data_IF_662205196409
#
_entry.id   IF_662205196409
#
_cell.length_a   1.000
_cell.length_b   1.000
_cell.length_c   1.000
_cell.angle_alpha   90.00
_cell.angle_beta   90.00
_cell.angle_gamma   90.00
#
_symmetry.space_group_name_H-M   'P 1'
#
loop_
_entity.id
_entity.type
_entity.pdbx_description
1 polymer ?
#
# COMPACT_ATOMS: atom_id res chain seq x y z
N UNK A 1 0.21 -5.59 31.96
CA UNK A 1 1.41 -5.62 29.95
C UNK A 1 0.31 -5.00 29.00
N UNK A 2 -0.14 -4.26 28.44
CA UNK A 2 -0.34 -4.07 27.50
C UNK A 2 0.40 -4.55 26.24
N UNK A 3 0.37 -5.27 25.62
CA UNK A 3 1.35 -5.44 24.12
C UNK A 3 0.70 -4.16 23.35
N UNK A 4 1.21 -3.16 23.41
CA UNK A 4 1.62 -2.70 21.88
C UNK A 4 0.89 -3.37 20.56
N UNK A 5 -0.31 -2.93 20.25
CA UNK A 5 -0.80 -3.42 19.23
C UNK A 5 0.29 -2.64 18.38
N UNK A 6 1.57 -3.39 17.81
CA UNK A 6 2.49 -3.17 17.12
C UNK A 6 1.42 -2.78 15.39
N UNK A 7 1.53 -1.32 14.90
CA UNK A 7 0.60 -1.23 13.61
C UNK A 7 1.56 -1.77 13.05
N UNK A 8 0.57 -3.13 12.03
CA UNK A 8 1.14 -3.82 11.56
C UNK A 8 0.67 -3.55 10.05
N UNK A 9 1.65 -2.86 9.73
CA UNK A 9 1.23 -1.90 7.83
C UNK A 9 1.18 -3.20 7.35
N UNK A 10 0.23 -3.44 6.24
CA UNK A 10 0.18 -4.36 5.30
C UNK A 10 0.13 -4.15 3.99
N UNK A 11 0.92 -4.81 2.83
CA UNK A 11 0.64 -4.24 1.67
C UNK A 11 -0.51 -5.06 0.77
N UNK A 12 -1.22 -4.70 0.44
CA UNK A 12 -2.04 -5.50 -0.47
C UNK A 12 -1.81 -5.49 -2.08
N UNK A 13 -1.34 -6.52 -2.93
CA UNK A 13 -0.92 -6.63 -4.24
C UNK A 13 -2.21 -7.15 -4.82
N UNK A 14 -2.43 -6.22 -5.68
CA UNK A 14 -4.12 -6.32 -6.45
C UNK A 14 -3.81 -6.91 -7.81
N UNK A 15 -2.65 -6.75 -8.56
CA UNK A 15 -2.47 -7.15 -10.12
C UNK A 15 -2.54 -8.72 -9.74
N UNK A 16 -3.48 -9.17 -11.14
CA UNK A 16 -3.55 -10.53 -11.07
C UNK A 16 -2.22 -11.52 -11.65
N UNK A 17 -2.39 -12.88 -11.66
CA UNK A 17 -1.03 -13.60 -12.03
C UNK A 17 -1.33 -13.99 -13.85
N UNK A 18 -1.39 -12.77 -14.09
CA UNK A 18 -1.18 -12.46 -16.06
C UNK A 18 -1.60 -13.67 -16.38
N UNK A 19 -2.44 -14.59 -16.66
CA UNK A 19 -2.90 -15.60 -17.74
C UNK A 19 -1.92 -16.12 -18.87
N UNK A 20 -0.84 -15.16 -19.74
CA UNK A 20 -0.54 -14.78 -20.58
C UNK A 20 1.30 -15.09 -20.62
N UNK A 21 1.45 -14.97 -19.71
CA UNK A 21 3.16 -15.21 -19.53
C UNK A 21 3.20 -16.21 -18.49
N UNK A 22 3.94 -16.93 -18.59
CA UNK A 22 4.47 -18.20 -17.55
C UNK A 22 5.58 -17.80 -16.52
N UNK A 23 6.39 -16.42 -16.79
CA UNK A 23 7.29 -16.03 -16.13
C UNK A 23 6.33 -15.26 -15.09
N UNK A 24 5.38 -14.84 -14.61
CA UNK A 24 4.19 -14.17 -13.69
C UNK A 24 4.01 -15.44 -12.96
N UNK A 25 3.84 -16.20 -13.03
CA UNK A 25 3.56 -17.29 -12.13
C UNK A 25 5.30 -17.52 -11.40
N UNK A 26 6.22 -17.74 -12.05
CA UNK A 26 7.46 -17.94 -11.54
C UNK A 26 7.93 -16.47 -10.55
N UNK A 27 7.72 -15.49 -10.88
CA UNK A 27 7.80 -13.97 -10.40
C UNK A 27 7.11 -14.26 -9.13
N UNK A 28 5.60 -14.66 -8.89
CA UNK A 28 4.71 -14.47 -7.45
C UNK A 28 5.48 -15.73 -7.03
N UNK A 29 5.88 -16.77 -7.07
CA UNK A 29 6.27 -17.89 -6.52
C UNK A 29 7.86 -17.62 -5.43
N UNK A 30 8.27 -16.36 -6.89
CA UNK A 30 9.81 -15.69 -6.19
C UNK A 30 9.51 -15.12 -5.03
N UNK A 31 8.20 -13.77 -4.91
CA UNK A 31 7.86 -13.30 -4.24
C UNK A 31 7.85 -13.35 -2.85
N UNK A 32 6.46 -15.17 -2.88
CA UNK A 32 6.31 -15.97 -1.81
C UNK A 32 7.65 -16.30 -1.03
N UNK A 33 8.60 -16.78 -1.44
CA UNK A 33 9.81 -17.50 -1.35
C UNK A 33 10.58 -15.85 -0.28
N UNK A 34 10.50 -15.23 -1.19
CA UNK A 34 11.44 -14.18 -0.27
C UNK A 34 10.75 -13.29 0.67
N UNK A 35 9.29 -13.32 0.78
CA UNK A 35 8.38 -12.89 1.79
C UNK A 35 8.76 -14.04 3.18
N UNK A 36 9.28 -15.69 3.14
CA UNK A 36 9.46 -16.08 3.89
C UNK A 36 10.90 -15.95 4.57
N UNK A 37 11.86 -15.90 3.66
CA UNK A 37 12.97 -15.50 3.51
C UNK A 37 13.74 -14.29 4.81
N UNK A 38 12.49 -13.90 4.18
CA UNK A 38 12.38 -12.61 5.17
C UNK A 38 11.80 -12.48 6.47
N UNK A 39 11.20 -13.67 7.07
CA UNK A 39 10.49 -13.37 7.74
C UNK A 39 8.81 -12.97 7.52
N UNK A 40 8.64 -12.10 6.96
CA UNK A 40 7.55 -11.35 6.34
C UNK A 40 6.36 -11.79 6.07
N UNK A 41 5.79 -13.14 6.50
CA UNK A 41 4.44 -13.49 6.33
C UNK A 41 3.42 -12.73 6.76
N UNK A 42 2.55 -12.82 6.37
CA UNK A 42 1.43 -11.74 6.38
C UNK A 42 1.67 -10.49 6.78
N UNK A 43 2.72 -9.34 6.08
CA UNK A 43 2.64 -8.33 5.67
C UNK A 43 2.40 -8.01 4.57
N UNK A 44 2.46 -8.75 3.26
CA UNK A 44 2.05 -8.61 1.79
C UNK A 44 0.95 -9.76 2.05
N UNK A 45 -0.43 -8.95 1.64
CA UNK A 45 -1.06 -10.50 0.62
C UNK A 45 -1.54 -9.80 -0.82
N UNK A 46 -1.36 -10.45 -1.29
CA UNK A 46 -1.28 -11.35 -2.77
C UNK A 46 -3.04 -11.80 -3.14
N UNK A 47 -3.96 -10.89 -4.27
CA UNK A 47 -4.95 -10.94 -4.33
C UNK A 47 -5.63 -12.06 -5.14
N UNK A 48 -4.48 -12.41 -5.81
CA UNK A 48 -4.04 -13.30 -6.74
C UNK A 48 -4.45 -14.81 -6.64
N UNK A 49 -4.11 -14.71 -4.73
CA UNK A 49 -4.57 -15.99 -4.44
C UNK A 49 -5.74 -16.29 -3.99
N UNK A 50 -6.48 -15.13 -3.79
CA UNK A 50 -8.16 -15.44 -3.57
C UNK A 50 -9.19 -15.22 -5.33
N UNK A 51 -8.19 -14.84 -6.21
CA UNK A 51 -8.99 -14.88 -7.05
C UNK A 51 -8.03 -14.58 -8.74
N UNK A 52 -8.12 -15.12 -9.55
CA UNK A 52 -7.83 -15.33 -10.69
C UNK A 52 -8.19 -14.73 -11.82
N UNK A 53 -8.30 -13.68 -11.91
CA UNK A 53 -8.75 -12.73 -12.32
C UNK A 53 -8.30 -11.04 -12.37
N UNK A 54 -8.88 -9.88 -12.99
CA UNK A 54 -9.23 -8.70 -12.98
C UNK A 54 -10.17 -8.24 -11.90
N UNK A 55 -9.55 -8.19 -11.13
CA UNK A 55 -10.80 -7.66 -9.59
C UNK A 55 -11.49 -6.97 -10.30
N UNK A 56 -13.29 -6.86 -10.03
CA UNK A 56 -13.99 -5.73 -10.11
C UNK A 56 -13.07 -4.13 -9.79
N UNK A 57 -14.07 -3.12 -10.59
CA UNK A 57 -13.12 -1.83 -10.82
C UNK A 57 -13.97 -1.16 -9.32
N UNK A 58 -15.38 -1.50 -8.78
CA UNK A 58 -15.80 -1.28 -7.42
C UNK A 58 -14.60 -1.76 -6.64
N UNK A 59 -14.08 -2.90 -6.38
CA UNK A 59 -13.47 -3.66 -5.45
C UNK A 59 -11.76 -2.65 -5.37
N UNK A 60 -11.64 -2.29 -6.42
CA UNK A 60 -10.42 -1.84 -6.40
C UNK A 60 -10.45 -0.26 -5.98
N UNK A 61 -11.58 0.58 -6.42
CA UNK A 61 -11.75 1.95 -5.54
C UNK A 61 -12.19 1.55 -4.64
N UNK A 62 -12.78 0.06 -3.62
CA UNK A 62 -12.94 0.48 -2.49
C UNK A 62 -11.60 -0.15 -1.79
N UNK A 63 -10.33 -0.51 -2.21
CA UNK A 63 -9.11 -0.53 -1.79
C UNK A 63 -8.48 1.22 -1.82
N UNK A 64 -8.73 1.77 -2.73
CA UNK A 64 -8.34 3.30 -2.88
C UNK A 64 -8.91 4.00 -1.65
N UNK A 65 -9.96 4.03 -1.37
CA UNK A 65 -10.67 4.35 0.05
C UNK A 65 -10.24 4.67 1.16
N UNK A 66 -9.70 3.26 1.47
CA UNK A 66 -9.75 2.28 2.94
C UNK A 66 -8.04 2.44 3.12
N UNK A 67 -6.80 2.41 2.00
CA UNK A 67 -5.39 2.65 1.73
C UNK A 67 -5.18 3.67 2.97
N UNK A 68 -4.26 3.68 2.76
CA UNK A 68 -3.28 4.84 3.91
C UNK A 68 -2.37 5.35 2.73
N UNK A 69 -2.11 4.87 1.14
CA UNK A 69 -0.83 5.03 0.30
C UNK A 69 -1.13 4.46 -0.64
N UNK A 70 -0.55 4.69 -1.85
CA UNK A 70 -0.43 3.91 -3.05
C UNK A 70 1.15 3.84 -2.83
N UNK A 71 1.32 2.41 -3.30
CA UNK A 71 2.73 2.43 -3.69
C UNK A 71 3.21 1.70 -5.02
N UNK A 72 3.56 2.28 -5.79
CA UNK A 72 3.71 2.02 -7.48
C UNK A 72 5.13 1.80 -7.53
N UNK A 73 5.95 0.72 -6.90
CA UNK A 73 7.58 0.61 -7.69
C UNK A 73 7.30 0.13 -9.41
N UNK A 74 6.80 0.52 -9.97
CA UNK A 74 6.56 0.46 -11.32
C UNK A 74 7.75 0.43 -12.58
N UNK A 75 8.56 -0.10 -13.13
CA UNK A 75 9.49 0.12 -14.02
C UNK A 75 8.99 0.33 -15.35
N UNK A 76 8.05 -0.18 -15.98
CA UNK A 76 7.56 0.05 -17.04
C UNK A 76 5.82 0.62 -16.57
N UNK A 77 5.65 1.68 -17.62
CA UNK A 77 4.65 2.09 -17.10
C UNK A 77 3.74 3.16 -18.62
N UNK A 78 2.48 2.62 -19.20
CA UNK A 78 1.91 3.16 -19.97
C UNK A 78 1.57 4.97 -20.07
N UNK A 79 0.06 4.77 -19.27
CA UNK A 79 -0.30 6.20 -19.26
C UNK A 79 -0.10 6.36 -17.48
N UNK A 80 0.36 5.74 -16.76
CA UNK A 80 -0.09 5.58 -15.16
C UNK A 80 -0.94 5.79 -14.55
N UNK A 81 -1.97 5.46 -15.00
CA UNK A 81 -3.66 5.42 -14.16
C UNK A 81 -3.73 5.44 -12.96
N UNK A 82 -2.74 4.30 -12.48
CA UNK A 82 -3.12 4.00 -11.18
C UNK A 82 -2.59 5.36 -9.98
N UNK A 83 -1.38 6.22 -10.25
CA UNK A 83 -1.46 7.38 -9.92
C UNK A 83 -2.30 8.64 -9.90
N UNK A 84 -3.23 8.41 -11.38
CA UNK A 84 -3.92 9.37 -11.79
C UNK A 84 -5.30 8.68 -10.42
N UNK A 85 -5.75 7.77 -10.36
CA UNK A 85 -6.65 6.85 -9.14
C UNK A 85 -6.50 7.50 -8.23
N UNK A 86 -5.18 7.42 -7.46
CA UNK A 86 -4.78 8.03 -6.27
C UNK A 86 -4.44 9.15 -6.26
N UNK A 87 -4.22 10.05 -6.82
CA UNK A 87 -4.25 11.61 -6.53
C UNK A 87 -6.34 11.96 -6.37
N UNK A 88 -7.02 11.44 -7.45
CA UNK A 88 -8.36 11.81 -7.27
C UNK A 88 -9.14 11.05 -6.03
N UNK A 89 -8.11 10.05 -5.00
CA UNK A 89 -8.66 9.08 -3.78
C UNK A 89 -8.20 10.11 -2.77
N UNK A 90 -7.27 11.18 -2.83
CA UNK A 90 -6.57 11.94 -1.74
C UNK A 90 -5.68 10.81 -1.39
N UNK A 91 -4.90 9.93 -2.46
CA UNK A 91 -4.06 9.12 -1.58
C UNK A 91 -2.40 9.29 -1.73
N UNK A 92 -1.71 9.41 -0.73
CA UNK A 92 -0.54 10.08 -0.62
C UNK A 92 0.21 8.50 -1.61
N UNK A 93 1.11 9.02 -3.09
CA UNK A 93 1.50 8.00 -4.03
C UNK A 93 3.13 8.12 -3.69
N UNK A 94 3.20 6.71 -3.81
CA UNK A 94 4.99 7.07 -3.46
C UNK A 94 4.96 5.57 -4.62
N UNK A 95 5.50 6.63 -5.86
CA UNK A 95 5.94 5.97 -7.35
C UNK A 95 7.60 5.83 -7.86
N UNK A 96 7.36 5.14 -9.08
CA UNK A 96 9.03 4.96 -9.51
C UNK A 96 8.63 6.37 -10.56
N UNK A 97 10.07 6.76 -10.75
CA UNK A 97 10.50 7.85 -11.28
C UNK A 97 10.93 7.55 -12.41
N UNK A 98 10.02 7.14 -13.18
CA UNK A 98 10.08 7.02 -14.49
C UNK A 98 9.12 7.77 -15.41
N UNK A 99 9.62 8.11 -16.86
CA UNK A 99 9.25 9.12 -17.84
C UNK A 99 7.94 9.11 -18.08
N UNK A 100 7.07 8.10 -18.26
CA UNK A 100 5.46 8.45 -18.18
C UNK A 100 4.68 8.88 -16.68
N UNK A 101 5.33 8.41 -15.59
CA UNK A 101 4.52 8.98 -14.57
C UNK A 101 5.32 10.68 -14.17
N UNK A 102 6.41 11.04 -14.66
CA UNK A 102 6.94 11.95 -14.76
C UNK A 102 6.37 13.16 -15.47
N UNK A 103 5.72 12.45 -16.80
CA UNK A 103 5.00 13.33 -17.86
C UNK A 103 3.36 14.19 -17.10
N UNK A 104 2.85 13.13 -16.08
CA UNK A 104 1.95 13.38 -15.60
C UNK A 104 1.54 14.65 -14.82
N UNK A 105 2.98 15.26 -14.23
CA UNK A 105 2.42 16.79 -13.54
C UNK A 105 2.33 16.80 -12.60
N UNK A 106 1.94 15.54 -11.96
CA UNK A 106 1.44 15.25 -10.74
C UNK A 106 2.76 15.75 -9.78
N UNK A 107 3.60 16.13 -9.16
CA UNK A 107 4.72 16.73 -8.33
C UNK A 107 4.84 16.94 -7.08
N UNK A 108 3.54 16.19 -6.27
CA UNK A 108 3.21 15.99 -5.14
C UNK A 108 3.39 14.72 -4.36
N UNK A 109 3.26 13.69 -5.73
CA UNK A 109 3.52 12.66 -5.37
C UNK A 109 5.12 12.15 -5.20
N UNK A 110 5.62 11.69 -4.13
CA UNK A 110 6.92 10.84 -3.60
C UNK A 110 7.43 9.90 -4.97
N UNK A 111 8.26 10.74 -5.05
CA UNK A 111 8.81 9.66 -6.41
C UNK A 111 10.53 9.18 -6.00
N UNK A 112 10.96 7.43 -6.55
CA UNK A 112 11.77 7.47 -6.34
C UNK A 112 12.10 6.60 -7.15
N UNK A 113 14.05 6.07 -7.86
CA UNK A 113 14.63 5.46 -8.72
C UNK A 113 14.14 4.08 -8.59
N UNK A 114 13.49 3.71 -9.84
CA UNK A 114 13.84 2.09 -9.63
C UNK A 114 14.39 1.17 -9.17
N UNK A 115 15.76 1.77 -8.81
CA UNK A 115 16.54 0.84 -8.42
C UNK A 115 17.50 1.32 -7.32
N UNK A 116 16.88 2.29 -6.82
CA UNK A 116 16.59 2.68 -5.11
C UNK A 116 16.74 1.79 -3.87
N UNK A 117 18.01 2.14 -3.17
CA UNK A 117 17.83 1.36 -1.86
C UNK A 117 16.65 1.10 -1.41
N UNK A 118 15.92 -0.21 -0.76
CA UNK A 118 14.82 -0.46 -0.39
C UNK A 118 14.96 0.63 1.10
N UNK A 119 15.78 0.55 1.77
CA UNK A 119 15.69 0.87 3.17
C UNK A 119 15.31 2.41 2.75
N UNK A 120 15.73 3.33 1.72
CA UNK A 120 15.75 4.50 1.40
C UNK A 120 14.14 5.14 1.21
N UNK A 121 13.73 4.09 0.18
CA UNK A 121 11.90 4.12 -0.04
C UNK A 121 11.30 3.93 1.63
N UNK A 122 11.59 3.07 2.00
CA UNK A 122 10.93 2.82 3.42
C UNK A 122 11.03 4.02 4.36
N UNK A 123 12.28 4.92 4.53
CA UNK A 123 12.31 6.08 5.14
C UNK A 123 11.40 6.76 4.33
N UNK A 124 11.52 7.29 3.28
CA UNK A 124 10.71 8.11 2.76
C UNK A 124 8.93 7.93 3.05
N UNK A 125 8.74 6.57 2.82
CA UNK A 125 7.70 6.13 3.42
C UNK A 125 7.01 6.61 4.95
N UNK A 126 8.23 6.60 5.91
CA UNK A 126 8.05 6.51 7.24
C UNK A 126 7.93 8.02 7.23
N UNK A 127 9.28 8.51 6.93
CA UNK A 127 8.97 10.22 6.77
C UNK A 127 7.84 11.09 6.53
N UNK A 128 6.92 10.63 5.51
CA UNK A 128 5.93 10.81 5.29
C UNK A 128 4.64 10.62 5.89
N UNK A 129 4.63 9.59 6.39
CA UNK A 129 3.65 9.65 7.38
C UNK A 129 3.51 10.05 9.14
N UNK A 130 5.19 10.72 9.65
CA UNK A 130 5.80 11.29 10.70
C UNK A 130 5.53 12.42 10.32
N UNK A 131 5.66 13.19 9.39
CA UNK A 131 5.24 14.87 8.81
C UNK A 131 4.72 15.16 8.29
N UNK A 132 3.58 14.68 7.43
CA UNK A 132 2.16 15.12 6.93
C UNK A 132 0.91 14.59 7.98
N UNK A 133 0.59 16.57 8.10
CA UNK A 133 -0.49 16.35 9.01
C UNK A 133 -1.78 15.27 8.96
N UNK A 134 -1.84 15.50 7.49
CA UNK A 134 -3.33 15.20 6.97
C UNK A 134 -3.16 13.58 7.23
N UNK A 135 -2.16 12.47 7.28
CA UNK A 135 -1.57 11.36 7.22
C UNK A 135 -1.94 11.12 9.01
N UNK A 136 -0.81 11.59 9.89
CA UNK A 136 -1.09 11.47 10.99
C UNK A 136 -2.41 11.75 11.94
N UNK A 137 -3.20 12.60 10.90
CA UNK A 137 -4.56 12.89 11.41
C UNK A 137 -5.31 11.45 11.54
N UNK A 138 -5.34 11.15 9.99
CA UNK A 138 -6.03 9.85 9.76
C UNK A 138 -5.37 8.68 10.23
N UNK A 139 -4.18 8.22 10.57
CA UNK A 139 -3.61 7.22 11.54
C UNK A 139 -3.93 7.59 12.87
N UNK A 140 -3.79 8.52 13.28
CA UNK A 140 -4.45 8.57 15.05
C UNK A 140 -5.83 8.82 15.01
N UNK A 141 -7.07 8.76 13.91
CA UNK A 141 -8.14 8.79 14.08
C UNK A 141 -8.36 7.08 13.84
N UNK A 142 -7.69 6.19 13.30
CA UNK A 142 -7.68 5.01 12.90
C UNK A 142 -7.74 3.97 14.14
N UNK A 143 -6.62 4.52 14.73
CA UNK A 143 -5.91 3.97 16.12
C UNK A 143 -6.64 3.89 17.03
N UNK A 144 -7.26 5.38 17.56
CA UNK A 144 -8.24 5.67 18.88
C UNK A 144 -9.84 5.45 18.61
N UNK A 145 -10.51 5.88 17.39
CA UNK A 145 -11.97 5.50 17.03
C UNK A 145 -12.94 4.79 16.03
N UNK A 146 -11.87 3.60 16.17
CA UNK A 146 -12.27 2.06 15.73
C UNK A 146 -13.46 1.77 16.40
N UNK A 147 -14.20 0.96 15.98
CA UNK A 147 -15.27 0.44 17.05
C UNK A 147 -15.56 -0.22 18.33
N UNK A 148 -13.84 -1.07 17.85
CA UNK A 148 -13.45 -2.04 19.13
C UNK A 148 -12.76 -1.07 19.95
N UNK A 149 -11.80 0.25 19.39
CA UNK A 149 -10.99 1.31 20.26
C UNK A 149 -11.96 1.65 21.14
N UNK A 150 -12.69 2.30 20.53
CA UNK A 150 -14.17 3.37 21.25
C UNK A 150 -14.67 2.16 22.24
N UNK A 151 -15.42 0.98 22.09
CA UNK A 151 -15.80 0.17 23.22
C UNK A 151 -14.68 -0.17 24.07
N UNK A 152 -13.71 -0.55 24.19
CA UNK A 152 -12.47 -0.61 24.67
C UNK A 152 -12.20 0.43 25.69
N UNK A 153 -11.75 1.65 25.03
CA UNK A 153 -11.70 2.60 26.34
C UNK A 153 -12.26 3.66 26.38
N UNK A 154 -13.58 3.42 26.01
CA UNK A 154 -14.69 4.15 26.33
C UNK A 154 -15.72 3.82 26.98
N UNK A 155 -16.43 2.68 26.55
CA UNK A 155 -17.56 2.15 27.10
C UNK A 155 -17.33 0.82 28.55
N UNK A 156 -16.68 0.05 27.63
CA UNK A 156 -16.59 -1.01 28.56
C UNK A 156 -15.58 -0.96 30.00
N UNK A 157 -15.28 0.59 30.21
CA UNK A 157 -14.30 1.07 31.47
C UNK A 157 -15.98 1.26 32.37
N UNK A 158 -16.76 1.63 31.69
CA UNK A 158 -18.38 2.48 32.20
C UNK A 158 -19.45 1.10 32.60
N UNK A 159 -18.94 0.41 32.55
CA UNK A 159 -19.60 -1.11 32.58
C UNK A 159 -19.78 -1.97 33.46
#
# INVERSE_FOLDING_TARGET
MHRSASSMSALAVTGPLGPHNANNIKYFETLKDLLKQLGLQGSAHFLAELYDGFLPDEVIADFYRIADALFFPSREEGFGIPLIEAAFSHLPAFCANIPPLRKLGLSDAQFFSPDEDPALVASMIVDYFQTSMPARLAMRARASFRWEAIYHQHIAPLL
#
